data_IF_413308336183
#
_entry.id   IF_413308336183
#
_cell.length_a   1.000
_cell.length_b   1.000
_cell.length_c   1.000
_cell.angle_alpha   90.00
_cell.angle_beta   90.00
_cell.angle_gamma   90.00
#
_symmetry.space_group_name_H-M   'P 1'
#
loop_
_entity.id
_entity.type
_entity.pdbx_description
1 polymer ?
#
# COMPACT_ATOMS: atom_id res chain seq x y z
N UNK A 1 3.99 0.57 16.66
CA UNK A 1 3.16 0.24 15.16
C UNK A 1 2.99 1.30 14.12
N UNK A 2 1.92 2.10 14.79
CA UNK A 2 1.62 3.33 13.38
C UNK A 2 2.67 4.44 13.82
N UNK A 3 3.49 4.30 14.11
CA UNK A 3 4.59 5.82 13.95
C UNK A 3 5.59 4.99 13.46
N UNK A 4 5.68 3.74 12.64
CA UNK A 4 6.89 2.77 11.98
C UNK A 4 6.17 3.21 10.63
N UNK A 5 4.75 3.08 10.56
CA UNK A 5 3.50 3.03 8.87
C UNK A 5 3.94 4.29 8.74
N UNK A 6 3.60 5.72 9.76
CA UNK A 6 3.83 6.82 9.33
C UNK A 6 5.43 7.52 9.00
N UNK A 7 5.81 6.97 9.79
CA UNK A 7 7.49 7.03 9.34
C UNK A 7 7.92 6.42 7.89
N UNK A 8 7.48 5.25 7.56
CA UNK A 8 7.97 4.53 6.50
C UNK A 8 7.01 5.69 5.23
N UNK A 9 5.61 5.90 5.58
CA UNK A 9 4.77 6.55 4.30
C UNK A 9 5.69 7.89 4.15
N UNK A 10 6.00 8.72 5.34
CA UNK A 10 6.87 10.30 5.03
C UNK A 10 7.99 10.06 4.36
N UNK A 11 8.68 8.33 4.57
CA UNK A 11 10.11 8.06 4.44
C UNK A 11 10.34 8.43 2.55
N UNK A 12 8.87 7.51 1.79
CA UNK A 12 9.07 7.06 1.06
C UNK A 12 7.98 8.14 -0.10
N UNK A 13 7.58 9.03 0.49
CA UNK A 13 6.39 10.91 -0.19
C UNK A 13 7.84 11.42 -0.05
N UNK A 14 9.06 11.90 1.07
CA UNK A 14 10.12 12.47 0.75
C UNK A 14 11.06 12.35 -0.13
N UNK A 15 11.50 11.25 0.44
CA UNK A 15 12.32 10.31 -0.83
C UNK A 15 11.60 10.69 -2.64
N UNK A 16 10.26 10.28 -2.94
CA UNK A 16 9.42 10.57 -4.10
C UNK A 16 9.53 12.19 -4.55
N UNK A 17 9.80 12.92 -3.73
CA UNK A 17 9.85 14.37 -3.53
C UNK A 17 10.88 15.10 -4.33
N UNK A 18 11.85 14.57 -3.31
CA UNK A 18 13.12 14.98 -3.65
C UNK A 18 13.74 14.30 -4.61
N UNK A 19 13.57 13.43 -5.68
CA UNK A 19 13.76 12.55 -6.78
C UNK A 19 13.63 13.44 -7.98
N UNK A 20 12.03 13.68 -7.73
CA UNK A 20 11.35 14.47 -8.45
C UNK A 20 11.89 15.92 -8.77
N UNK A 21 12.11 16.76 -7.79
CA UNK A 21 12.46 18.06 -7.88
C UNK A 21 14.37 18.09 -8.21
N UNK A 22 14.65 17.13 -8.74
CA UNK A 22 16.01 16.94 -9.63
C UNK A 22 17.36 17.15 -8.32
N UNK A 23 16.74 17.47 -6.83
CA UNK A 23 18.11 17.15 -6.03
C UNK A 23 18.29 15.83 -5.66
N UNK A 24 19.73 15.94 -6.00
CA UNK A 24 20.40 14.16 -5.53
C UNK A 24 19.68 13.88 -4.42
N UNK A 25 19.13 12.64 -4.24
CA UNK A 25 18.35 11.79 -3.29
C UNK A 25 19.53 11.82 -2.26
N UNK A 26 19.33 12.21 -0.63
CA UNK A 26 19.99 12.16 0.66
C UNK A 26 19.64 11.02 1.43
N UNK A 27 19.73 10.06 1.32
CA UNK A 27 19.11 8.89 2.10
C UNK A 27 19.03 9.62 3.87
N UNK A 28 20.07 9.52 4.13
CA UNK A 28 20.61 10.20 5.38
C UNK A 28 19.72 12.13 5.25
N UNK A 29 19.22 12.48 4.84
CA UNK A 29 18.70 13.76 4.41
C UNK A 29 17.12 12.88 4.64
N UNK A 30 16.90 12.67 3.97
CA UNK A 30 15.31 12.11 3.78
C UNK A 30 14.88 11.67 5.14
N UNK A 31 15.61 10.48 6.10
CA UNK A 31 15.37 10.04 6.90
C UNK A 31 15.25 11.10 8.42
N UNK A 32 16.07 12.32 8.42
CA UNK A 32 16.44 12.67 9.54
C UNK A 32 14.91 13.77 9.34
N UNK A 33 14.66 14.00 8.09
CA UNK A 33 13.33 14.92 7.72
C UNK A 33 12.25 14.33 8.12
N UNK A 34 12.26 13.07 7.87
CA UNK A 34 11.22 12.14 8.06
C UNK A 34 10.83 12.16 9.32
N UNK A 35 11.96 12.01 10.58
CA UNK A 35 11.68 11.71 11.97
C UNK A 35 11.40 13.16 12.58
N UNK A 36 11.85 14.05 12.31
CA UNK A 36 11.48 15.64 12.91
C UNK A 36 9.87 15.79 12.20
N UNK A 37 9.39 15.66 11.06
CA UNK A 37 7.64 15.00 10.83
C UNK A 37 7.22 14.33 11.62
N UNK A 38 7.78 13.47 11.43
CA UNK A 38 6.89 12.50 12.76
C UNK A 38 6.77 12.46 14.13
N UNK A 39 8.39 13.54 14.70
CA UNK A 39 8.20 14.42 16.18
C UNK A 39 7.20 15.47 16.45
N UNK A 40 7.10 16.21 15.67
CA UNK A 40 6.34 17.66 14.74
C UNK A 40 4.81 17.36 15.28
N UNK A 41 4.28 15.81 14.79
CA UNK A 41 2.83 15.98 14.93
C UNK A 41 2.43 15.59 16.73
N UNK A 42 1.17 16.63 16.72
CA UNK A 42 0.79 16.76 18.31
C UNK A 42 -0.11 15.72 18.61
N UNK A 43 -1.38 15.16 19.51
CA UNK A 43 -2.30 14.23 19.62
C UNK A 43 -3.21 13.94 18.62
N UNK A 44 -3.35 15.11 17.99
CA UNK A 44 -4.77 15.31 17.79
C UNK A 44 -4.40 14.67 16.14
N UNK A 45 -3.05 15.01 15.67
CA UNK A 45 -2.86 14.35 14.48
C UNK A 45 -2.59 12.91 14.78
N UNK A 46 -2.22 12.23 15.23
CA UNK A 46 -2.11 10.72 15.99
C UNK A 46 -3.55 9.80 16.23
N UNK A 47 -4.28 10.69 16.55
CA UNK A 47 -6.10 10.20 16.61
C UNK A 47 -6.22 10.18 15.72
N UNK A 48 -6.15 11.35 14.37
CA UNK A 48 -6.59 11.06 13.29
C UNK A 48 -6.04 10.01 12.19
N UNK A 49 -4.30 9.99 12.51
CA UNK A 49 -3.94 8.93 12.27
C UNK A 49 -4.20 7.48 12.28
N UNK A 50 -4.78 7.61 13.64
CA UNK A 50 -5.25 5.52 13.77
C UNK A 50 -6.72 5.80 12.92
N UNK A 51 -7.46 6.79 13.00
CA UNK A 51 -8.51 6.71 11.99
C UNK A 51 -8.67 6.52 10.99
N UNK A 52 -7.22 7.20 10.25
CA UNK A 52 -7.12 7.18 8.94
C UNK A 52 -6.15 5.35 8.68
N UNK A 53 -5.58 5.18 9.18
CA UNK A 53 -5.51 3.46 9.57
C UNK A 53 -6.35 2.85 9.47
N UNK A 54 -7.63 2.52 10.41
CA UNK A 54 -8.72 1.78 10.06
C UNK A 54 -9.13 1.87 9.03
N UNK A 55 -8.99 3.09 7.99
CA UNK A 55 -10.03 2.97 7.11
C UNK A 55 -8.68 2.51 5.59
N UNK A 56 -7.88 2.08 5.78
CA UNK A 56 -6.44 2.10 5.04
C UNK A 56 -6.13 0.75 4.59
N UNK A 57 -6.12 0.00 6.29
CA UNK A 57 -5.91 -1.69 6.56
C UNK A 57 -6.72 -2.23 5.53
N UNK A 58 -7.86 -1.95 5.71
CA UNK A 58 -8.59 -3.12 5.20
C UNK A 58 -7.58 -3.52 3.36
N UNK A 59 -7.77 -2.52 2.91
CA UNK A 59 -6.93 -2.26 1.68
C UNK A 59 -5.74 -2.30 1.52
N UNK A 60 -4.90 -2.43 2.03
CA UNK A 60 -3.19 -2.98 2.43
C UNK A 60 -2.80 -3.63 2.19
N UNK A 61 -3.65 -4.85 2.00
CA UNK A 61 -3.12 -6.18 1.25
C UNK A 61 -3.04 -5.93 -0.54
N UNK A 62 -4.26 -4.98 -1.06
CA UNK A 62 -4.45 -4.73 -2.52
C UNK A 62 -3.18 -3.37 -3.11
N UNK A 63 -2.58 -2.89 -2.28
CA UNK A 63 -1.53 -2.20 -2.10
C UNK A 63 -0.41 -1.77 -1.57
N UNK A 64 0.35 -2.65 -0.62
CA UNK A 64 1.47 -2.59 -0.26
C UNK A 64 1.25 -4.23 0.69
N UNK A 65 1.61 -4.86 -0.19
CA UNK A 65 1.91 -6.60 0.53
C UNK A 65 2.79 -6.38 2.14
N UNK A 66 3.36 -5.13 2.70
CA UNK A 66 4.00 -4.58 3.78
C UNK A 66 3.85 -5.79 4.63
N UNK A 67 4.55 -6.79 5.24
CA UNK A 67 4.21 -7.57 6.56
C UNK A 67 3.79 -6.98 8.15
N UNK A 68 3.84 -5.32 8.18
CA UNK A 68 3.51 -4.54 8.82
C UNK A 68 1.97 -3.92 8.72
N UNK A 69 1.28 -4.22 7.29
CA UNK A 69 -0.11 -4.24 7.30
C UNK A 69 -0.84 -5.16 7.20
N UNK A 70 -0.20 -6.19 6.83
CA UNK A 70 -1.03 -7.93 7.05
C UNK A 70 -1.28 -8.23 8.03
N UNK A 71 -1.12 -7.88 9.40
CA UNK A 71 -1.67 -8.47 10.37
C UNK A 71 -2.84 -8.04 11.08
N UNK A 72 -3.52 -6.69 10.61
CA UNK A 72 -4.67 -6.50 10.80
C UNK A 72 -5.99 -6.96 9.99
N UNK A 73 -6.21 -8.10 9.18
CA UNK A 73 -6.64 -8.33 8.16
C UNK A 73 -8.10 -9.40 9.14
N UNK A 74 -8.92 -9.05 8.37
CA UNK A 74 -10.08 -9.65 9.31
C UNK A 74 -10.27 -11.47 9.12
N UNK A 75 -10.57 -12.16 10.10
CA UNK A 75 -9.89 -13.20 9.62
C UNK A 75 -11.08 -14.09 9.30
N UNK A 76 -10.81 -15.00 8.64
CA UNK A 76 -11.55 -15.39 7.73
C UNK A 76 -13.32 -16.24 8.32
N UNK A 77 -13.01 -16.56 9.21
CA UNK A 77 -13.98 -17.22 10.14
C UNK A 77 -15.03 -16.04 10.36
N UNK A 78 -14.68 -14.73 10.54
CA UNK A 78 -15.48 -13.93 10.60
C UNK A 78 -16.56 -13.04 9.28
N UNK A 79 -16.15 -13.61 7.77
CA UNK A 79 -16.03 -13.09 7.05
C UNK A 79 -16.96 -14.43 6.55
N UNK A 80 -16.65 -15.95 6.80
CA UNK A 80 -17.17 -16.92 6.52
C UNK A 80 -18.67 -16.84 7.07
N UNK A 81 -18.74 -16.35 8.51
CA UNK A 81 -19.92 -16.53 9.27
C UNK A 81 -20.92 -15.28 9.04
N UNK A 82 -20.83 -14.12 8.56
CA UNK A 82 -21.25 -13.00 7.88
C UNK A 82 -22.09 -13.70 6.40
N UNK A 83 -20.92 -14.61 5.86
CA UNK A 83 -21.62 -14.66 4.62
C UNK A 83 -22.69 -15.87 4.46
N UNK A 84 -23.07 -16.74 5.53
CA UNK A 84 -23.71 -17.42 5.76
C UNK A 84 -25.24 -16.78 5.48
N UNK A 85 -25.53 -15.45 5.67
CA UNK A 85 -26.51 -14.72 5.69
C UNK A 85 -26.88 -13.52 4.69
N UNK A 86 -27.70 -13.67 3.89
CA UNK A 86 -27.71 -12.61 2.68
C UNK A 86 -28.04 -11.19 3.46
N UNK A 87 -28.92 -10.79 4.76
CA UNK A 87 -28.11 -9.43 5.02
C UNK A 87 -27.24 -8.85 6.23
N UNK A 88 -26.67 -10.34 6.49
CA UNK A 88 -25.11 -9.79 7.69
C UNK A 88 -23.71 -9.71 5.98
N UNK A 89 -24.14 -10.65 4.43
CA UNK A 89 -23.63 -10.19 3.57
C UNK A 89 -23.74 -8.91 3.07
N UNK A 90 -24.84 -8.45 3.08
CA UNK A 90 -25.15 -7.43 2.25
C UNK A 90 -24.97 -5.73 2.54
N UNK A 91 -24.57 -6.30 4.12
CA UNK A 91 -24.00 -5.14 4.96
C UNK A 91 -22.57 -5.23 5.39
N UNK A 92 -22.23 -6.24 5.24
CA UNK A 92 -20.27 -6.02 4.94
C UNK A 92 -20.15 -5.65 3.84
N UNK A 93 -20.99 -5.85 2.52
CA UNK A 93 -20.53 -5.45 1.09
C UNK A 93 -20.30 -4.35 1.64
N UNK A 94 -21.51 -3.19 1.73
CA UNK A 94 -22.03 -1.63 2.03
C UNK A 94 -21.11 -1.19 2.88
N UNK A 95 -20.38 -1.33 3.60
CA UNK A 95 -19.30 -1.41 4.65
C UNK A 95 -17.93 -1.36 4.25
N UNK A 96 -17.73 -2.22 3.33
CA UNK A 96 -17.06 -2.41 2.47
C UNK A 96 -16.54 -1.35 1.41
N UNK A 97 -17.53 -1.35 0.47
CA UNK A 97 -17.95 -0.18 -0.11
C UNK A 97 -17.54 1.36 0.17
N UNK A 98 -18.42 1.43 2.06
CA UNK A 98 -17.94 2.78 1.88
C UNK A 98 -16.82 3.27 3.05
N UNK A 99 -15.74 2.17 3.50
CA UNK A 99 -13.97 1.96 3.57
C UNK A 99 -13.48 2.50 2.33
N UNK A 100 -13.79 1.43 1.51
CA UNK A 100 -13.04 2.00 0.27
C UNK A 100 -13.23 3.35 -0.62
N UNK A 101 -14.99 3.65 -0.68
CA UNK A 101 -14.73 5.02 -0.94
C UNK A 101 -14.37 6.36 0.58
N UNK A 102 -14.30 6.16 1.04
CA UNK A 102 -13.44 6.82 2.32
C UNK A 102 -11.91 6.90 2.37
N UNK A 103 -11.57 5.70 1.88
CA UNK A 103 -10.17 5.73 1.43
C UNK A 103 -9.55 6.49 0.47
N UNK A 104 -10.28 6.16 -0.80
CA UNK A 104 -10.15 7.56 -2.24
C UNK A 104 -10.33 8.88 -1.61
N UNK A 105 -11.19 9.01 -0.66
CA UNK A 105 -11.56 10.50 -0.18
C UNK A 105 -10.23 10.99 0.40
N UNK A 106 -9.93 10.12 1.17
CA UNK A 106 -8.38 10.25 1.93
C UNK A 106 -6.89 10.65 1.75
N UNK A 107 -6.91 9.96 0.46
CA UNK A 107 -5.92 9.45 -0.23
C UNK A 107 -4.82 10.63 -0.47
N UNK A 108 -5.19 11.83 -0.41
CA UNK A 108 -4.41 13.45 -0.18
C UNK A 108 -4.03 13.64 1.17
N UNK A 109 -4.84 13.15 2.23
CA UNK A 109 -4.54 13.62 3.23
C UNK A 109 -3.46 13.63 4.11
N UNK A 110 -2.95 12.62 4.13
CA UNK A 110 -1.14 12.29 4.37
C UNK A 110 -0.51 12.96 3.48
N UNK A 111 -0.32 12.76 2.27
CA UNK A 111 0.47 13.96 1.04
C UNK A 111 0.04 15.58 2.04
N UNK A 112 -1.02 16.08 1.58
CA UNK A 112 -0.79 17.41 2.48
C UNK A 112 -0.23 17.45 3.73
N UNK A 113 -0.49 16.38 4.50
CA UNK A 113 -0.09 16.94 5.85
C UNK A 113 1.45 16.72 6.03
N UNK A 114 2.02 16.09 5.49
CA UNK A 114 3.34 15.46 5.64
C UNK A 114 4.34 16.65 4.27
N UNK A 115 3.80 17.11 3.09
CA UNK A 115 4.48 17.83 2.40
C UNK A 115 3.63 19.42 2.81
N UNK A 116 2.91 19.52 2.88
CA UNK A 116 2.37 20.94 3.16
C UNK A 116 2.05 21.43 4.24
N UNK A 117 2.63 20.37 5.32
CA UNK A 117 2.49 20.68 6.67
C UNK A 117 1.26 20.89 7.25
N UNK A 118 -0.04 20.46 6.57
CA UNK A 118 -1.24 20.69 7.17
C UNK A 118 -1.97 20.35 8.49
N UNK A 119 -2.48 20.87 8.90
CA UNK A 119 -2.89 20.12 10.26
C UNK A 119 -4.37 19.18 9.71
N UNK A 120 -4.37 18.27 10.24
CA UNK A 120 -5.18 16.86 9.96
C UNK A 120 -6.67 17.37 9.46
N UNK A 121 -7.18 18.32 9.96
CA UNK A 121 -8.62 18.55 9.74
C UNK A 121 -8.60 19.52 8.13
N UNK A 122 -7.47 20.14 8.11
CA UNK A 122 -7.18 21.16 7.14
C UNK A 122 -7.41 20.18 5.83
N UNK A 123 -6.19 18.80 6.52
CA UNK A 123 -5.57 18.50 5.23
C UNK A 123 -7.03 17.16 4.82
N UNK A 124 -7.94 16.90 5.51
CA UNK A 124 -8.83 16.18 5.06
C UNK A 124 -9.95 16.81 4.38
N UNK A 125 -10.49 17.88 5.03
CA UNK A 125 -11.36 18.94 3.94
C UNK A 125 -10.75 18.76 2.29
N UNK A 126 -9.07 19.61 2.44
CA UNK A 126 -8.20 19.64 1.23
C UNK A 126 -8.38 18.53 0.52
N UNK A 127 -8.54 17.20 0.95
CA UNK A 127 -8.67 16.28 -0.10
C UNK A 127 -10.09 15.87 -0.55
N UNK A 128 -10.91 16.17 0.89
CA UNK A 128 -11.98 15.78 -0.04
C UNK A 128 -12.52 16.80 -1.04
N UNK A 129 -11.93 18.21 -1.10
CA UNK A 129 -12.39 19.03 -1.88
C UNK A 129 -11.96 18.50 -3.19
N UNK A 130 -10.40 18.62 -3.33
CA UNK A 130 -9.66 17.44 -4.61
C UNK A 130 -10.18 16.24 -5.34
N UNK A 131 -10.54 15.15 -4.27
CA UNK A 131 -11.36 13.91 -4.63
C UNK A 131 -12.68 13.98 -5.59
N UNK A 132 -13.17 15.60 -5.00
CA UNK A 132 -14.83 15.78 -5.38
C UNK A 132 -14.48 15.69 -7.09
N UNK A 133 -14.26 15.68 -7.71
CA UNK A 133 -14.27 16.33 -8.68
C UNK A 133 -13.54 15.33 -10.08
N UNK A 134 -12.53 14.36 -9.41
CA UNK A 134 -11.79 14.16 -9.90
C UNK A 134 -11.89 12.29 -9.13
N UNK A 135 -12.91 11.90 -8.68
CA UNK A 135 -12.87 10.87 -8.36
C UNK A 135 -12.84 9.71 -9.30
N UNK A 136 -13.74 9.49 -10.35
CA UNK A 136 -13.38 8.53 -11.21
C UNK A 136 -11.73 8.30 -12.21
N UNK A 137 -11.27 9.90 -12.16
CA UNK A 137 -9.56 10.07 -12.63
C UNK A 137 -8.77 9.06 -11.90
N UNK A 138 -9.05 10.05 -10.21
CA UNK A 138 -8.39 8.77 -9.53
C UNK A 138 -8.38 7.13 -9.67
N UNK A 139 -9.62 6.59 -9.56
CA UNK A 139 -10.00 5.45 -9.81
C UNK A 139 -9.18 4.47 -10.65
N UNK A 140 -9.36 5.71 -11.83
CA UNK A 140 -9.14 4.89 -13.22
C UNK A 140 -7.48 4.84 -13.13
N UNK A 141 -6.63 5.57 -12.71
CA UNK A 141 -5.09 5.44 -12.15
C UNK A 141 -4.93 4.77 -11.44
N UNK A 142 -5.47 4.19 -10.45
CA UNK A 142 -5.34 3.38 -9.18
C UNK A 142 -5.42 2.10 -10.06
N UNK A 143 -6.63 1.50 -10.80
CA UNK A 143 -6.97 0.67 -11.28
C UNK A 143 -5.80 0.30 -12.51
N UNK A 144 -5.68 1.38 -13.61
CA UNK A 144 -4.10 0.94 -14.02
C UNK A 144 -3.15 1.26 -13.65
N UNK A 145 -2.56 1.78 -13.04
CA UNK A 145 -1.29 0.84 -11.95
C UNK A 145 -1.30 -0.12 -11.36
N UNK A 146 -2.92 -0.88 -10.65
CA UNK A 146 -2.76 -2.39 -10.28
C UNK A 146 -2.74 -3.16 -11.31
N UNK A 147 -3.51 -2.81 -12.31
CA UNK A 147 -3.21 -4.07 -13.29
C UNK A 147 -1.87 -3.66 -14.08
N UNK A 148 -1.08 -3.14 -13.89
CA UNK A 148 0.07 -2.81 -14.66
C UNK A 148 0.81 -3.60 -13.90
N UNK A 149 0.81 -3.03 -12.58
CA UNK A 149 2.05 -4.30 -11.32
C UNK A 149 1.00 -6.07 -11.57
N UNK A 150 0.07 -5.90 -11.67
CA UNK A 150 -0.18 -7.57 -11.68
C UNK A 150 0.12 -8.17 -13.02
N UNK A 151 -0.08 -7.47 -13.93
CA UNK A 151 0.24 -8.06 -15.39
C UNK A 151 2.11 -8.14 -15.27
N UNK A 152 2.51 -6.98 -14.94
CA UNK A 152 4.06 -6.94 -14.78
C UNK A 152 4.78 -8.76 -13.74
N UNK A 153 4.01 -8.63 -12.76
CA UNK A 153 3.89 -9.71 -11.78
C UNK A 153 3.77 -11.22 -12.29
N UNK A 154 2.48 -11.46 -12.90
CA UNK A 154 2.54 -12.37 -13.87
C UNK A 154 3.59 -12.89 -14.96
N UNK A 155 3.77 -11.40 -15.89
CA UNK A 155 4.96 -11.61 -16.96
C UNK A 155 5.97 -12.64 -16.23
N UNK A 156 6.73 -11.82 -15.20
CA UNK A 156 7.82 -12.05 -14.41
C UNK A 156 7.88 -14.07 -14.00
N UNK A 157 6.77 -14.16 -13.22
CA UNK A 157 6.73 -15.49 -13.15
C UNK A 157 6.40 -16.30 -14.08
N UNK A 158 5.92 -16.41 -14.94
CA UNK A 158 5.82 -16.92 -16.91
C UNK A 158 7.31 -16.90 -17.26
N UNK A 159 7.98 -15.99 -17.29
CA UNK A 159 9.35 -15.86 -17.13
C UNK A 159 10.42 -16.97 -16.51
N UNK A 160 9.91 -16.90 -15.20
CA UNK A 160 10.77 -17.94 -14.42
C UNK A 160 10.15 -19.30 -14.50
N UNK A 161 9.51 -19.28 -14.91
CA UNK A 161 8.78 -20.81 -14.90
C UNK A 161 9.37 -21.26 -16.03
N UNK A 162 9.43 -20.48 -17.33
CA UNK A 162 10.33 -20.71 -18.82
C UNK A 162 11.79 -21.09 -18.16
N UNK A 163 11.95 -20.64 -17.48
CA UNK A 163 13.59 -20.58 -17.31
C UNK A 163 13.50 -21.43 -16.22
N UNK A 164 13.05 -22.10 -15.81
CA UNK A 164 13.20 -22.94 -14.93
C UNK A 164 12.81 -24.52 -15.96
N UNK A 165 12.42 -24.50 -16.68
CA UNK A 165 11.31 -25.79 -17.81
C UNK A 165 13.05 -25.67 -18.49
N UNK A 166 13.64 -24.78 -19.01
CA UNK A 166 15.00 -24.76 -19.91
C UNK A 166 16.18 -25.81 -18.64
N UNK A 167 16.13 -24.83 -17.44
CA UNK A 167 17.29 -25.47 -17.06
C UNK A 167 16.74 -27.29 -16.41
N UNK A 168 15.74 -27.26 -16.64
CA UNK A 168 14.80 -29.19 -15.98
C UNK A 168 15.41 -29.69 -17.63
N UNK A 169 16.05 -28.91 -18.69
CA UNK A 169 16.61 -29.93 -19.41
C UNK A 169 18.05 -30.21 -19.57
N UNK A 170 18.61 -29.75 -18.38
CA UNK A 170 20.08 -29.90 -18.33
C UNK A 170 20.22 -30.53 -16.91
N UNK A 171 21.66 -30.81 -16.79
CA UNK A 171 21.98 -31.79 -15.97
C UNK A 171 21.23 -31.46 -14.01
N UNK A 172 20.68 -32.87 -13.54
CA UNK A 172 19.80 -32.58 -12.35
C UNK A 172 20.72 -31.60 -11.19
N UNK A 173 21.95 -31.59 -11.24
CA UNK A 173 22.62 -29.86 -10.67
C UNK A 173 22.03 -28.89 -10.89
N UNK A 174 22.33 -28.71 -12.18
CA UNK A 174 21.92 -27.29 -12.50
C UNK A 174 20.44 -27.05 -12.41
N UNK A 175 19.44 -27.91 -12.75
CA UNK A 175 17.92 -28.05 -12.38
C UNK A 175 18.02 -27.44 -11.21
N UNK A 176 18.21 -28.06 -10.22
CA UNK A 176 18.11 -28.30 -8.45
C UNK A 176 18.44 -26.67 -8.37
N UNK A 177 20.11 -26.48 -8.40
CA UNK A 177 20.27 -25.30 -8.04
C UNK A 177 19.67 -23.81 -9.54
N UNK A 178 19.17 -23.76 -9.96
CA UNK A 178 18.17 -23.21 -11.09
C UNK A 178 16.28 -23.05 -10.02
N UNK A 179 16.47 -24.26 -9.35
CA UNK A 179 14.87 -24.34 -8.48
C UNK A 179 15.36 -23.96 -7.27
N UNK A 180 16.24 -23.55 -6.66
CA UNK A 180 16.54 -23.02 -5.72
C UNK A 180 16.64 -21.39 -5.39
N UNK A 181 17.50 -21.13 -6.78
CA UNK A 181 17.21 -19.71 -6.88
C UNK A 181 15.67 -19.21 -7.69
N UNK A 182 15.58 -19.60 -8.24
CA UNK A 182 13.91 -19.19 -8.77
C UNK A 182 13.08 -19.10 -7.71
N UNK A 183 12.77 -20.18 -6.50
CA UNK A 183 11.97 -19.64 -5.78
C UNK A 183 12.43 -19.23 -4.93
N UNK A 184 13.77 -18.53 -4.41
CA UNK A 184 14.25 -17.61 -3.89
C UNK A 184 13.80 -15.98 -4.51
N UNK A 185 13.33 -15.95 -5.54
CA UNK A 185 13.22 -14.96 -6.65
C UNK A 185 11.76 -14.57 -6.38
N UNK A 186 10.77 -15.93 -6.20
CA UNK A 186 9.30 -15.96 -6.50
C UNK A 186 9.32 -14.91 -4.86
N UNK A 187 9.61 -15.89 -3.53
CA UNK A 187 9.64 -15.68 -2.41
C UNK A 187 9.87 -14.34 -2.04
N UNK A 188 11.24 -13.47 -2.48
CA UNK A 188 11.33 -12.11 -2.61
C UNK A 188 9.93 -11.25 -3.32
N UNK A 189 9.93 -11.73 -4.15
CA UNK A 189 8.45 -10.91 -5.36
C UNK A 189 7.54 -10.73 -4.62
N UNK A 190 7.01 -11.87 -3.58
CA UNK A 190 5.65 -12.37 -2.39
C UNK A 190 6.08 -11.65 -1.20
N UNK A 191 7.05 -10.80 -1.28
CA UNK A 191 7.23 -9.71 0.75
C UNK A 191 7.51 -8.02 -0.20
#
# INVERSE_FOLDING_TARGET
>A
FLGAVFYQFTFLLLGIFQIRQDHRFHFKGVTKASFKVLKKQGARSWLFFFGYFVVIVPFGNLIFQSNLLTKFVIPDFIVEFLSQRIPYLVGLLALGLLVWYLAIRFIYTLPLMILERKKAGEAVKASWSMTNKRLWFIIRNIAFVTIAVFVSTYVIYVLLYLLQLKLDTLSDTISLLGGILNLTVVQFLQF
#
